data_IF_894150399907
#
_entry.id   IF_894150399907
#
_cell.length_a   1.000
_cell.length_b   1.000
_cell.length_c   1.000
_cell.angle_alpha   90.00
_cell.angle_beta   90.00
_cell.angle_gamma   90.00
#
_symmetry.space_group_name_H-M   'P 1'
#
loop_
_entity.id
_entity.type
_entity.pdbx_description
1 polymer ?
#
# COMPACT_ATOMS: atom_id res chain seq x y z
N UNK A 1 0.49 -9.51 25.89
CA UNK A 1 1.47 -8.34 25.32
C UNK A 1 0.20 -7.69 23.88
N UNK A 2 0.07 -6.03 23.94
CA UNK A 2 -0.66 -5.89 23.18
C UNK A 2 0.23 -5.47 21.75
N UNK A 3 -0.11 -5.31 20.26
CA UNK A 3 0.67 -4.50 19.55
C UNK A 3 -0.38 -3.21 19.25
N UNK A 4 -0.05 -2.84 18.70
CA UNK A 4 -0.54 -1.30 18.56
C UNK A 4 0.33 -0.62 17.50
N UNK A 5 -0.53 -0.19 16.43
CA UNK A 5 0.05 0.90 15.19
C UNK A 5 -0.10 2.13 15.06
N UNK A 6 0.77 3.14 15.11
CA UNK A 6 0.86 4.55 15.14
C UNK A 6 1.45 5.26 14.17
N UNK A 7 0.60 6.19 13.34
CA UNK A 7 0.83 7.36 12.06
C UNK A 7 1.64 8.84 13.77
N UNK A 8 2.83 9.08 13.04
CA UNK A 8 3.58 9.63 14.21
C UNK A 8 3.22 10.72 13.47
N UNK A 9 3.07 11.88 14.11
CA UNK A 9 2.70 13.74 14.33
C UNK A 9 3.03 13.95 13.02
N UNK A 10 4.62 13.84 13.33
CA UNK A 10 4.87 14.69 12.08
C UNK A 10 5.08 14.27 10.60
N UNK A 11 4.31 13.10 10.67
CA UNK A 11 3.97 12.74 9.34
C UNK A 11 4.50 11.41 8.99
N UNK A 12 4.23 10.44 8.03
CA UNK A 12 4.86 9.45 7.68
C UNK A 12 4.59 9.14 6.11
N UNK A 13 5.40 8.08 5.23
CA UNK A 13 4.91 7.74 3.74
C UNK A 13 3.83 7.22 3.63
N UNK A 14 3.44 7.72 2.85
CA UNK A 14 2.18 6.73 2.10
C UNK A 14 2.64 6.14 0.63
N UNK A 15 1.90 4.53 0.66
CA UNK A 15 2.03 4.27 -0.44
C UNK A 15 0.98 3.36 -0.75
N UNK A 16 0.82 3.11 -2.31
CA UNK A 16 -0.27 2.30 -3.02
C UNK A 16 0.58 1.69 -3.72
N UNK A 17 -0.37 0.35 -3.54
CA UNK A 17 -0.09 -1.23 -4.07
C UNK A 17 -0.88 -1.08 -5.49
N UNK A 18 -0.27 -1.87 -6.64
CA UNK A 18 -1.37 -1.39 -7.80
C UNK A 18 -0.73 -2.55 -8.83
N UNK A 19 -1.76 -3.50 -9.21
CA UNK A 19 -1.43 -4.30 -10.45
C UNK A 19 -0.88 -3.68 -11.73
N UNK A 20 0.36 -4.38 -12.40
CA UNK A 20 0.92 -3.83 -13.49
C UNK A 20 0.69 -5.25 -14.30
N UNK A 21 0.16 -4.72 -15.66
CA UNK A 21 0.27 -5.96 -16.68
C UNK A 21 1.54 -5.48 -17.45
N UNK A 22 2.75 -6.13 -18.05
CA UNK A 22 4.17 -6.17 -18.43
C UNK A 22 3.86 -6.07 -19.83
N UNK A 23 4.22 -5.05 -20.39
CA UNK A 23 4.44 -4.96 -21.93
C UNK A 23 4.24 -6.46 -22.75
N UNK A 24 5.49 -7.03 -22.24
CA UNK A 24 6.02 -8.30 -22.62
C UNK A 24 5.56 -9.70 -22.13
N UNK A 25 4.07 -9.50 -21.21
CA UNK A 25 3.46 -10.45 -20.69
C UNK A 25 3.30 -12.11 -21.56
N UNK A 26 3.50 -12.57 -21.42
CA UNK A 26 3.08 -14.09 -22.40
C UNK A 26 1.68 -14.28 -22.95
N UNK A 27 0.75 -13.68 -21.85
CA UNK A 27 -0.63 -14.23 -21.32
C UNK A 27 -1.31 -12.94 -21.13
N UNK A 28 -1.16 -12.09 -22.36
CA UNK A 28 -1.94 -10.49 -21.67
C UNK A 28 -3.22 -10.68 -21.26
N UNK A 29 -4.37 -11.58 -21.87
CA UNK A 29 -5.65 -11.60 -21.79
C UNK A 29 -5.53 -12.07 -20.62
N UNK A 30 -5.10 -13.60 -20.40
CA UNK A 30 -5.29 -13.68 -18.79
C UNK A 30 -4.95 -13.02 -17.54
N UNK A 31 -3.90 -12.04 -17.84
CA UNK A 31 -3.34 -10.99 -16.88
C UNK A 31 -4.76 -9.96 -16.48
N UNK A 32 -5.20 -9.57 -17.58
CA UNK A 32 -6.42 -8.80 -17.83
C UNK A 32 -7.52 -9.18 -16.95
N UNK A 33 -8.06 -10.71 -17.16
CA UNK A 33 -8.89 -11.37 -16.82
C UNK A 33 -8.43 -11.52 -15.42
N UNK A 34 -7.63 -11.54 -14.74
CA UNK A 34 -7.27 -11.99 -13.73
C UNK A 34 -7.11 -10.18 -12.80
N UNK A 35 -6.99 -9.27 -13.31
CA UNK A 35 -7.10 -7.61 -12.74
C UNK A 35 -8.92 -7.50 -12.78
N UNK A 36 -9.07 -8.02 -13.69
CA UNK A 36 -10.80 -7.77 -14.13
C UNK A 36 -11.45 -8.61 -12.31
N UNK A 37 -11.09 -9.83 -12.45
CA UNK A 37 -11.34 -10.71 -11.58
C UNK A 37 -10.87 -9.79 -10.15
N UNK A 38 -10.10 -10.07 -9.68
CA UNK A 38 -9.57 -8.71 -8.28
C UNK A 38 -10.42 -7.35 -7.95
N UNK A 39 -11.09 -6.87 -9.24
CA UNK A 39 -11.56 -5.50 -9.39
C UNK A 39 -12.78 -5.73 -8.74
N UNK A 40 -13.22 -6.97 -8.50
CA UNK A 40 -14.72 -7.30 -8.22
C UNK A 40 -14.98 -7.17 -6.40
N UNK A 41 -16.11 -6.30 -6.00
CA UNK A 41 -15.97 -5.65 -4.73
C UNK A 41 -15.72 -6.74 -3.56
N UNK A 42 -16.61 -8.13 -3.88
CA UNK A 42 -16.52 -8.97 -3.32
C UNK A 42 -15.61 -9.74 -3.31
N UNK A 43 -14.38 -9.62 -4.39
CA UNK A 43 -13.52 -10.58 -4.29
C UNK A 43 -12.75 -9.39 -3.56
N UNK A 44 -12.04 -7.94 -3.94
CA UNK A 44 -11.47 -7.28 -3.13
C UNK A 44 -11.79 -7.38 -1.42
N UNK A 45 -13.07 -6.96 -1.61
CA UNK A 45 -13.28 -7.67 0.30
C UNK A 45 -12.56 -8.64 0.54
N UNK A 46 -12.72 -9.98 0.18
CA UNK A 46 -12.44 -11.18 0.78
C UNK A 46 -10.99 -11.20 1.19
N UNK A 47 -10.15 -10.16 -0.10
CA UNK A 47 -8.73 -9.77 0.44
C UNK A 47 -8.65 -9.48 1.07
N UNK A 48 -9.14 -7.93 1.44
CA UNK A 48 -8.72 -7.00 2.71
C UNK A 48 -9.29 -7.89 3.98
N UNK A 49 -9.96 -8.66 3.60
CA UNK A 49 -10.66 -9.70 5.21
C UNK A 49 -9.47 -10.24 5.75
N UNK A 50 -8.78 -11.12 4.66
CA UNK A 50 -8.07 -12.10 4.82
C UNK A 50 -6.19 -11.28 4.87
N UNK A 51 -5.90 -10.19 4.58
CA UNK A 51 -4.85 -9.74 4.36
C UNK A 51 -4.88 -8.71 6.02
N UNK A 52 -6.02 -8.04 5.53
CA UNK A 52 -5.96 -7.01 6.85
C UNK A 52 -5.58 -5.79 6.27
N UNK A 53 -5.63 -5.70 5.05
CA UNK A 53 -4.88 -4.22 4.79
C UNK A 53 -6.49 -3.68 3.64
N UNK A 54 -6.37 -2.14 4.09
CA UNK A 54 -7.53 -1.48 2.79
C UNK A 54 -7.06 -1.58 1.31
N UNK A 55 -8.28 -1.08 0.98
CA UNK A 55 -8.55 -1.37 -0.80
C UNK A 55 -8.91 -0.32 -1.23
N UNK A 56 -8.50 0.33 -2.69
CA UNK A 56 -9.12 0.87 -3.28
C UNK A 56 -10.21 1.07 -4.34
N UNK A 57 -11.23 0.12 -3.73
CA UNK A 57 -12.18 0.00 -4.35
C UNK A 57 -13.27 0.37 -3.44
N UNK A 58 -14.09 1.41 -3.88
CA UNK A 58 -15.15 2.37 -2.77
C UNK A 58 -16.44 1.51 -2.75
N UNK A 59 -16.58 0.62 -3.71
CA UNK A 59 -17.82 -0.63 -3.82
C UNK A 59 -17.39 -1.66 -2.45
N UNK A 60 -16.28 -1.92 -2.70
CA UNK A 60 -15.96 -3.15 -1.57
C UNK A 60 -15.89 -2.69 0.01
N UNK A 61 -15.88 -1.38 0.17
CA UNK A 61 -16.55 -0.76 1.59
C UNK A 61 -17.53 -1.48 2.48
N UNK A 62 -17.95 -1.81 1.77
CA UNK A 62 -19.16 -1.88 2.91
C UNK A 62 -19.25 -3.34 3.02
N UNK A 63 -18.44 -4.20 2.15
CA UNK A 63 -18.30 -5.64 2.31
C UNK A 63 -16.92 -6.17 3.08
N UNK A 64 -16.10 -5.35 3.53
CA UNK A 64 -15.13 -5.83 4.82
C UNK A 64 -15.68 -5.59 5.83
N UNK A 65 -14.74 -6.48 6.94
CA UNK A 65 -14.86 -6.41 8.15
C UNK A 65 -14.59 -5.26 8.93
N UNK A 66 -15.85 -5.18 9.80
CA UNK A 66 -16.15 -3.95 10.61
C UNK A 66 -14.86 -3.34 11.34
N UNK A 67 -14.13 -4.67 11.90
CA UNK A 67 -12.69 -4.00 12.18
C UNK A 67 -11.74 -3.71 12.20
N UNK A 68 -11.55 -3.71 10.38
CA UNK A 68 -10.79 -3.06 9.01
C UNK A 68 -11.45 -1.96 8.57
N UNK A 69 -12.92 -1.69 8.53
CA UNK A 69 -13.20 -0.75 8.11
C UNK A 69 -13.59 0.44 8.97
N UNK A 70 -13.78 0.21 10.40
CA UNK A 70 -13.47 0.87 11.58
C UNK A 70 -12.14 1.83 12.17
N UNK A 71 -10.89 0.70 11.55
CA UNK A 71 -9.50 0.97 12.04
C UNK A 71 -9.09 2.34 11.63
N UNK A 72 -9.20 3.46 12.49
CA UNK A 72 -8.31 4.67 12.74
C UNK A 72 -7.11 4.80 11.45
N UNK A 73 -6.44 2.98 11.84
CA UNK A 73 -4.75 3.63 11.43
C UNK A 73 -4.88 2.80 9.69
N UNK A 74 -5.93 2.27 9.34
CA UNK A 74 -6.19 2.04 7.55
C UNK A 74 -7.05 3.27 7.24
N UNK A 75 -7.82 4.10 7.70
CA UNK A 75 -9.03 5.07 7.23
C UNK A 75 -8.52 6.16 8.47
N UNK A 76 -7.49 7.10 8.48
CA UNK A 76 -6.68 8.14 8.85
C UNK A 76 -8.23 9.07 8.79
N UNK A 77 -8.37 10.04 9.88
CA UNK A 77 -8.91 11.49 9.30
C UNK A 77 -8.36 12.60 8.16
N UNK A 78 -8.95 13.20 8.18
CA UNK A 78 -8.29 14.20 7.23
C UNK A 78 -6.74 14.87 8.06
N UNK A 79 -7.14 15.40 8.47
CA UNK A 79 -6.07 16.19 9.18
C UNK A 79 -4.82 15.00 9.38
N UNK A 80 -4.97 13.50 9.62
CA UNK A 80 -3.89 13.04 10.06
C UNK A 80 -3.43 12.89 8.10
N UNK A 81 -4.05 12.54 7.59
CA UNK A 81 -3.98 12.58 5.94
C UNK A 81 -2.83 13.91 5.30
N UNK A 82 -3.30 15.04 6.13
CA UNK A 82 -2.73 16.10 5.45
C UNK A 82 -1.49 16.01 6.05
N UNK A 83 -1.02 14.91 6.96
CA UNK A 83 1.22 15.09 7.22
C UNK A 83 1.52 14.14 6.44
N UNK A 84 0.75 12.99 5.66
CA UNK A 84 1.03 12.01 4.96
C UNK A 84 1.04 12.52 3.60
N UNK A 85 2.72 11.32 3.49
CA UNK A 85 3.38 12.01 1.38
C UNK A 85 3.86 10.97 1.23
N UNK A 86 3.56 10.81 -0.39
CA UNK A 86 4.19 10.01 -1.16
C UNK A 86 5.82 9.76 -1.09
N UNK A 87 6.08 8.50 -1.65
CA UNK A 87 8.03 8.74 -1.52
C UNK A 87 7.69 8.99 -3.05
N UNK A 88 8.88 10.18 -3.37
CA UNK A 88 9.45 10.26 -4.90
C UNK A 88 10.53 9.53 -5.26
N UNK A 89 10.68 9.34 -6.60
CA UNK A 89 11.98 8.72 -7.17
C UNK A 89 13.25 9.81 -7.22
N UNK A 90 14.19 9.72 -6.52
CA UNK A 90 15.13 10.86 -6.67
C UNK A 90 16.47 10.58 -7.84
N UNK A 91 16.76 10.92 -8.50
CA UNK A 91 17.87 11.31 -9.43
C UNK A 91 18.62 10.02 -9.10
N UNK A 92 19.06 9.41 -10.12
CA UNK A 92 20.24 8.07 -9.94
C UNK A 92 21.43 8.79 -9.34
N UNK A 93 22.12 9.78 -9.51
CA UNK A 93 23.02 10.34 -8.55
C UNK A 93 22.77 10.28 -7.22
N UNK A 94 21.60 10.34 -6.56
CA UNK A 94 21.02 10.88 -5.17
C UNK A 94 20.65 9.36 -4.77
N UNK A 95 20.18 8.50 -5.45
CA UNK A 95 20.00 7.36 -5.24
C UNK A 95 21.12 6.33 -5.16
N UNK A 96 22.71 6.60 -5.73
CA UNK A 96 23.90 6.01 -5.50
C UNK A 96 24.58 6.08 -3.59
N UNK A 97 24.34 7.50 -3.58
CA UNK A 97 24.27 8.25 -2.60
C UNK A 97 23.07 6.97 -1.27
N UNK A 98 21.87 7.41 -1.57
CA UNK A 98 21.48 6.46 -0.57
C UNK A 98 21.55 4.83 -0.22
N UNK A 99 21.93 4.24 -1.52
CA UNK A 99 21.89 3.30 -1.18
C UNK A 99 23.01 2.81 -0.42
N UNK A 100 24.22 3.63 -0.90
CA UNK A 100 25.96 3.05 0.07
C UNK A 100 25.55 3.52 1.46
N UNK A 101 24.95 4.53 2.44
CA UNK A 101 24.47 5.42 3.23
C UNK A 101 23.92 3.77 3.85
N UNK A 102 22.86 3.42 3.09
CA UNK A 102 22.36 2.30 3.75
C UNK A 102 22.81 0.78 4.06
N UNK A 103 23.67 0.49 3.06
CA UNK A 103 24.61 -0.31 3.31
C UNK A 103 25.23 -0.06 4.33
N UNK A 104 25.99 0.95 4.71
CA UNK A 104 26.84 1.19 5.37
C UNK A 104 26.22 1.19 7.26
N UNK A 105 24.99 1.69 6.91
CA UNK A 105 24.16 1.73 8.10
C UNK A 105 23.71 0.32 8.79
N UNK A 106 23.30 -0.36 7.84
CA UNK A 106 22.90 -1.68 8.25
C UNK A 106 24.76 -2.81 7.95
N UNK A 107 25.73 -2.60 7.77
CA UNK A 107 26.67 -3.31 7.84
C UNK A 107 27.66 -2.95 9.50
N UNK A 108 27.04 -1.55 9.78
CA UNK A 108 28.06 -0.87 10.72
C UNK A 108 28.99 -0.61 10.11
N UNK A 109 29.56 0.09 9.44
CA UNK A 109 30.60 0.62 8.64
C UNK A 109 30.74 2.15 8.43
#
# INVERSE_FOLDING_TARGET
>A
MKITYSIPREGAPVWMENLALLKDAPHPQQGYAFIDYILRPEITAKNSNYVGSPNGNKDATKLIDTQLRENPAQHPTKEVMDTLYPLETPPLRLERVRTRVWTRVKTGT
#
